data_IF_481931821760
#
_entry.id   IF_481931821760
#
_cell.length_a   1.000
_cell.length_b   1.000
_cell.length_c   1.000
_cell.angle_alpha   90.00
_cell.angle_beta   90.00
_cell.angle_gamma   90.00
#
_symmetry.space_group_name_H-M   'P 1'
#
loop_
_entity.id
_entity.type
_entity.pdbx_description
1 polymer ?
#
# COMPACT_ATOMS: atom_id res chain seq x y z
N UNK A 1 11.46 -9.46 29.37
CA UNK A 1 12.05 -9.86 28.21
C UNK A 1 10.46 -9.30 27.26
N UNK A 2 10.68 -7.75 26.87
CA UNK A 2 9.67 -7.54 26.21
C UNK A 2 9.90 -6.26 25.07
N UNK A 3 10.21 -6.60 24.17
CA UNK A 3 10.09 -5.54 23.35
C UNK A 3 10.21 -5.58 21.52
N UNK A 4 8.89 -5.86 21.69
CA UNK A 4 8.56 -5.93 19.71
C UNK A 4 6.90 -6.01 19.74
N UNK A 5 6.39 -5.07 19.74
CA UNK A 5 5.00 -4.26 19.41
C UNK A 5 5.51 -2.90 19.60
N UNK A 6 5.84 -2.06 18.71
CA UNK A 6 5.63 -0.76 18.79
C UNK A 6 4.56 -0.27 18.03
N UNK A 7 3.46 -0.22 18.98
CA UNK A 7 2.13 -0.01 18.64
C UNK A 7 1.57 1.00 17.97
N UNK A 8 0.90 0.58 16.29
CA UNK A 8 0.91 1.35 14.93
C UNK A 8 0.53 2.97 15.45
N UNK A 9 -0.66 3.21 16.45
CA UNK A 9 -0.85 4.50 16.79
C UNK A 9 0.05 5.41 16.93
N UNK A 10 1.22 5.26 17.63
CA UNK A 10 2.57 5.97 17.91
C UNK A 10 3.35 5.92 16.75
N UNK A 11 3.38 5.25 15.73
CA UNK A 11 4.08 5.41 14.66
C UNK A 11 3.32 6.89 13.74
N UNK A 12 1.98 6.10 13.91
CA UNK A 12 1.06 7.37 13.14
C UNK A 12 1.49 9.13 13.66
N UNK A 13 0.87 8.81 14.91
CA UNK A 13 1.26 9.95 16.07
C UNK A 13 2.38 10.60 16.09
N UNK A 14 4.06 10.34 16.05
CA UNK A 14 5.06 10.40 15.59
C UNK A 14 5.60 10.73 14.32
N UNK A 15 4.59 10.78 13.18
CA UNK A 15 4.64 11.00 11.90
C UNK A 15 4.26 12.24 11.96
N UNK A 16 2.74 12.14 12.81
CA UNK A 16 1.79 13.37 12.62
C UNK A 16 2.57 14.80 13.82
N UNK A 17 3.25 14.38 14.67
CA UNK A 17 4.35 15.45 15.03
C UNK A 17 4.80 15.99 14.50
N UNK A 18 5.45 15.13 13.55
CA UNK A 18 6.91 15.85 12.64
C UNK A 18 6.07 16.63 11.54
N UNK A 19 4.83 16.40 11.57
CA UNK A 19 4.24 17.26 10.63
C UNK A 19 3.62 18.64 10.99
N UNK A 20 3.57 19.20 12.32
CA UNK A 20 3.52 20.39 13.07
C UNK A 20 4.94 21.47 13.36
N UNK A 21 6.31 20.70 13.00
CA UNK A 21 7.59 21.24 13.74
C UNK A 21 7.99 22.23 12.77
N UNK A 22 7.52 22.41 11.59
CA UNK A 22 8.46 23.05 10.25
C UNK A 22 7.57 24.35 9.80
N UNK A 23 6.76 24.73 10.87
CA UNK A 23 6.73 26.56 10.07
C UNK A 23 7.99 27.08 9.64
N UNK A 24 8.19 27.56 8.38
CA UNK A 24 9.03 28.40 7.87
C UNK A 24 9.41 29.65 8.89
N UNK A 25 10.52 28.96 9.78
CA UNK A 25 11.08 30.39 10.64
C UNK A 25 11.51 30.99 9.87
N UNK A 26 11.07 32.60 9.60
CA UNK A 26 11.27 33.79 9.44
C UNK A 26 12.32 34.26 9.42
N UNK A 27 13.60 33.46 9.27
CA UNK A 27 14.82 33.82 9.64
C UNK A 27 15.45 35.24 9.05
N UNK A 28 15.18 36.54 9.32
CA UNK A 28 15.94 37.91 9.03
C UNK A 28 17.24 37.78 7.77
N UNK A 29 17.11 36.95 6.86
CA UNK A 29 18.48 37.18 6.38
C UNK A 29 17.75 36.98 4.40
N UNK A 30 16.84 37.86 4.50
CA UNK A 30 15.95 37.93 3.12
C UNK A 30 16.72 39.36 2.47
N UNK A 31 17.51 38.58 1.14
CA UNK A 31 17.61 39.13 -0.06
C UNK A 31 18.41 39.20 -0.93
N UNK A 32 19.35 38.12 -0.70
CA UNK A 32 20.63 37.61 -1.21
C UNK A 32 19.98 36.50 -2.62
N UNK A 33 20.33 37.00 -3.76
CA UNK A 33 19.71 36.81 -4.81
C UNK A 33 20.78 35.68 -5.53
N UNK A 34 20.43 34.36 -5.29
CA UNK A 34 21.65 32.83 -5.86
C UNK A 34 21.12 32.26 -7.32
N UNK A 35 21.90 32.41 -8.56
CA UNK A 35 21.93 32.16 -9.49
C UNK A 35 21.98 30.13 -9.25
N UNK A 36 21.09 29.58 -10.43
CA UNK A 36 21.75 28.12 -10.30
C UNK A 36 22.43 27.64 -11.29
N UNK A 37 22.93 26.81 -11.89
CA UNK A 37 23.69 26.49 -12.96
C UNK A 37 23.73 26.80 -14.52
N UNK A 38 21.94 26.97 -14.21
CA UNK A 38 21.25 27.44 -15.67
C UNK A 38 21.02 29.60 -15.25
N UNK A 39 21.79 29.63 -14.86
CA UNK A 39 21.52 31.50 -14.59
C UNK A 39 20.23 31.56 -13.99
N UNK A 40 19.13 31.01 -13.36
CA UNK A 40 18.08 31.14 -13.04
C UNK A 40 18.40 31.72 -11.29
N UNK A 41 17.87 33.09 -11.50
CA UNK A 41 18.05 33.75 -9.95
C UNK A 41 16.77 33.40 -8.66
N UNK A 42 17.61 32.53 -7.91
CA UNK A 42 16.31 32.18 -6.77
C UNK A 42 17.02 32.55 -5.33
N UNK A 43 15.85 32.89 -4.33
CA UNK A 43 16.66 32.66 -3.20
C UNK A 43 16.71 32.18 -2.39
N UNK A 44 17.35 32.02 -1.24
CA UNK A 44 17.46 30.52 -0.23
C UNK A 44 15.98 30.29 -0.02
N UNK A 45 15.03 31.62 0.90
CA UNK A 45 14.08 31.14 1.41
C UNK A 45 13.18 30.68 -0.14
N UNK A 46 13.03 30.46 -1.27
CA UNK A 46 12.33 30.11 -2.20
C UNK A 46 12.09 28.84 -2.48
N UNK A 47 14.17 27.98 -2.19
CA UNK A 47 14.33 27.05 -2.18
C UNK A 47 13.92 26.12 -1.13
N UNK A 48 14.01 26.59 -0.16
CA UNK A 48 14.04 25.76 1.50
C UNK A 48 12.19 25.81 1.25
N UNK A 49 11.06 26.76 1.19
CA UNK A 49 9.86 26.29 0.72
C UNK A 49 9.54 25.41 -0.33
N UNK A 50 10.21 25.49 -1.30
CA UNK A 50 9.94 24.21 -2.33
C UNK A 50 10.16 22.78 -1.30
N UNK A 51 11.40 22.76 -1.30
CA UNK A 51 11.50 21.74 -0.31
C UNK A 51 10.76 21.43 0.86
N UNK A 52 10.21 22.13 1.47
CA UNK A 52 9.07 21.84 2.37
C UNK A 52 7.60 21.17 1.89
N UNK A 53 7.43 21.66 0.58
CA UNK A 53 6.12 21.56 -0.23
C UNK A 53 6.37 20.52 -0.49
N UNK A 54 7.39 19.73 -1.37
CA UNK A 54 7.57 18.63 -1.75
C UNK A 54 7.74 17.46 -1.01
N UNK A 55 8.29 17.63 0.40
CA UNK A 55 8.44 16.60 1.50
C UNK A 55 6.87 16.43 2.13
N UNK A 56 6.17 18.00 2.13
CA UNK A 56 4.70 17.28 2.26
C UNK A 56 3.56 16.80 1.19
N UNK A 57 4.05 17.04 0.13
CA UNK A 57 4.03 16.28 -1.06
C UNK A 57 4.00 14.52 -0.51
N UNK A 58 5.41 14.63 -0.49
CA UNK A 58 5.74 12.99 -0.73
C UNK A 58 5.27 12.00 0.63
N UNK A 59 5.05 13.03 1.92
CA UNK A 59 4.87 12.52 3.02
C UNK A 59 3.06 12.16 2.98
N UNK A 60 2.46 12.99 2.31
CA UNK A 60 1.27 12.82 1.54
C UNK A 60 0.88 11.48 1.24
N UNK A 61 1.54 11.62 0.01
CA UNK A 61 2.10 10.17 -0.71
C UNK A 61 2.47 8.77 0.46
N UNK A 62 3.31 9.03 1.12
CA UNK A 62 3.29 7.59 1.87
C UNK A 62 2.17 7.35 2.71
N UNK A 63 1.41 8.24 3.30
CA UNK A 63 0.45 7.78 3.76
C UNK A 63 -0.77 6.99 3.52
N UNK A 64 -0.64 7.45 1.88
CA UNK A 64 -1.81 6.48 1.53
C UNK A 64 -1.70 5.08 1.61
N UNK A 65 0.13 5.31 0.64
CA UNK A 65 0.23 3.88 0.31
C UNK A 65 -0.22 2.96 1.98
N UNK A 66 0.43 3.73 2.89
CA UNK A 66 0.26 2.67 4.40
C UNK A 66 -1.38 2.76 4.45
N UNK A 67 -2.34 3.01 4.40
CA UNK A 67 -3.51 3.19 4.04
C UNK A 67 -3.57 1.92 2.98
N UNK A 68 -3.48 1.99 2.17
CA UNK A 68 -3.38 1.08 0.91
C UNK A 68 -3.05 -0.28 1.45
N UNK A 69 -2.25 -0.13 2.28
CA UNK A 69 -1.54 -1.92 2.46
C UNK A 69 -2.33 -2.82 3.45
N UNK A 70 -3.18 -1.72 4.50
CA UNK A 70 -4.41 -2.36 5.30
C UNK A 70 -5.57 -3.44 4.64
N UNK A 71 -5.76 -2.90 3.04
CA UNK A 71 -6.48 -3.56 2.09
C UNK A 71 -6.14 -4.31 1.59
N UNK A 72 -4.81 -4.52 1.42
CA UNK A 72 -3.92 -5.58 0.85
C UNK A 72 -3.95 -7.11 1.43
N UNK A 73 -4.08 -8.32 0.94
CA UNK A 73 -4.02 -9.51 1.78
C UNK A 73 -2.50 -9.45 2.49
N UNK A 74 -2.17 -9.42 3.58
CA UNK A 74 -0.99 -9.47 3.89
C UNK A 74 -0.88 -11.23 4.90
N UNK A 75 0.55 -11.06 5.23
CA UNK A 75 0.69 -12.53 5.89
C UNK A 75 0.73 -11.76 7.12
N UNK A 76 0.06 -12.21 8.47
CA UNK A 76 0.17 -11.76 10.11
C UNK A 76 1.58 -11.25 10.72
N UNK A 77 2.46 -11.58 9.91
CA UNK A 77 3.99 -11.15 10.27
C UNK A 77 4.44 -10.61 9.66
N UNK A 78 4.19 -10.10 8.42
CA UNK A 78 4.34 -10.13 7.04
C UNK A 78 5.32 -8.84 7.23
N UNK A 79 6.50 -8.81 6.76
CA UNK A 79 7.00 -7.74 6.65
C UNK A 79 6.59 -6.75 5.69
N UNK A 80 6.87 -5.14 5.35
CA UNK A 80 6.02 -4.18 4.97
C UNK A 80 6.25 -4.05 3.79
N UNK A 81 5.41 -4.52 2.67
CA UNK A 81 5.51 -4.66 0.87
C UNK A 81 6.25 -3.76 0.24
N UNK A 82 7.08 -3.88 -0.36
CA UNK A 82 7.66 -2.66 -1.28
C UNK A 82 6.50 -1.88 -2.22
N UNK A 83 6.87 -0.50 -2.55
CA UNK A 83 5.96 -0.50 -3.06
C UNK A 83 5.28 -0.26 -4.59
N UNK A 84 6.39 -1.30 -5.29
CA UNK A 84 5.91 -1.66 -6.60
C UNK A 84 4.92 -2.96 -5.97
N UNK A 85 5.35 -4.17 -4.96
CA UNK A 85 4.46 -5.50 -4.54
C UNK A 85 3.14 -4.84 -4.16
N UNK A 86 2.90 -3.25 -3.44
CA UNK A 86 1.83 -3.01 -2.88
C UNK A 86 0.70 -2.63 -4.62
N UNK A 87 1.17 -2.05 -4.70
CA UNK A 87 0.65 -1.73 -6.23
C UNK A 87 0.04 -3.44 -7.09
N UNK A 88 1.36 -4.49 -7.53
CA UNK A 88 1.15 -5.17 -7.89
C UNK A 88 -0.34 -5.92 -7.33
N UNK A 89 0.12 -6.22 -6.10
CA UNK A 89 -1.00 -7.11 -5.47
C UNK A 89 -2.30 -6.55 -5.04
N UNK A 90 -2.19 -5.02 -4.94
CA UNK A 90 -3.42 -4.38 -5.23
C UNK A 90 -4.51 -5.10 -6.40
N UNK A 91 -3.32 -4.16 -7.33
CA UNK A 91 -4.24 -4.68 -8.92
C UNK A 91 -4.55 -6.04 -9.21
N UNK A 92 -3.80 -6.68 -8.80
CA UNK A 92 -4.22 -8.36 -8.49
C UNK A 92 -5.38 -8.69 -7.78
N UNK A 93 -5.71 -8.19 -6.67
CA UNK A 93 -6.84 -8.42 -5.85
C UNK A 93 -7.75 -7.41 -5.96
N UNK A 94 -8.20 -6.65 -6.99
CA UNK A 94 -8.93 -5.79 -7.47
C UNK A 94 -9.59 -6.86 -8.60
N UNK A 95 -8.64 -7.37 -9.17
CA UNK A 95 -9.41 -8.31 -10.71
C UNK A 95 -10.38 -9.17 -10.02
N UNK A 96 -9.64 -10.24 -9.13
CA UNK A 96 -10.38 -11.35 -8.34
C UNK A 96 -11.01 -10.92 -7.50
N UNK A 97 -11.59 -9.52 -7.06
CA UNK A 97 -12.72 -9.11 -6.44
C UNK A 97 -13.90 -8.95 -7.60
N UNK A 98 -13.52 -7.98 -8.38
CA UNK A 98 -14.13 -8.03 -9.60
C UNK A 98 -14.84 -9.30 -10.19
N UNK A 99 -13.51 -10.19 -10.35
CA UNK A 99 -14.40 -11.33 -11.20
C UNK A 99 -15.36 -12.27 -10.07
N UNK A 100 -15.31 -12.24 -8.95
CA UNK A 100 -15.98 -12.98 -7.69
C UNK A 100 -17.65 -12.17 -7.52
N UNK A 101 -17.50 -10.78 -8.22
CA UNK A 101 -19.20 -10.28 -7.85
C UNK A 101 -19.54 -10.40 -9.47
N UNK A 102 -18.75 -11.05 -9.94
CA UNK A 102 -19.49 -11.07 -11.67
C UNK A 102 -19.66 -12.43 -12.17
N UNK A 103 -18.85 -13.55 -10.96
CA UNK A 103 -19.50 -15.09 -11.16
C UNK A 103 -20.75 -15.15 -10.17
N UNK A 104 -21.29 -16.23 -10.80
CA UNK A 104 -22.80 -16.37 -10.35
C UNK A 104 -22.51 -17.82 -9.82
N UNK A 105 -21.77 -17.83 -9.17
CA UNK A 105 -21.07 -18.86 -8.63
C UNK A 105 -20.17 -18.77 -7.24
N UNK A 106 -20.06 -19.82 -6.14
CA UNK A 106 -19.94 -19.46 -4.73
C UNK A 106 -18.34 -18.63 -4.60
N UNK A 107 -17.78 -17.93 -4.35
CA UNK A 107 -16.44 -17.30 -4.55
C UNK A 107 -15.21 -18.34 -4.51
N UNK A 108 -15.29 -18.97 -3.60
CA UNK A 108 -14.43 -20.51 -3.64
C UNK A 108 -14.40 -21.27 -4.05
N UNK A 109 -15.58 -21.65 -5.11
CA UNK A 109 -15.99 -22.45 -6.04
C UNK A 109 -15.50 -21.79 -7.78
N UNK A 110 -15.37 -20.47 -7.41
CA UNK A 110 -14.73 -19.85 -8.61
C UNK A 110 -13.21 -20.14 -8.73
N UNK A 111 -13.05 -19.67 -7.64
CA UNK A 111 -11.40 -19.75 -7.29
C UNK A 111 -10.62 -20.87 -8.04
N UNK A 112 -11.00 -22.01 -7.04
CA UNK A 112 -10.90 -23.78 -7.57
C UNK A 112 -11.38 -23.32 -8.56
N UNK A 113 -11.85 -23.89 -9.35
CA UNK A 113 -12.25 -23.57 -10.88
C UNK A 113 -11.05 -23.23 -11.76
N UNK A 114 -11.14 -22.00 -11.31
CA UNK A 114 -9.48 -21.18 -11.88
C UNK A 114 -8.39 -21.87 -12.01
N UNK A 115 -8.13 -22.14 -10.63
CA UNK A 115 -7.10 -22.63 -10.14
C UNK A 115 -7.09 -23.91 -10.93
N UNK A 116 -7.85 -24.81 -11.23
CA UNK A 116 -7.87 -26.35 -11.97
C UNK A 116 -7.60 -26.25 -13.20
N UNK A 117 -8.36 -24.81 -14.43
CA UNK A 117 -8.40 -24.96 -15.58
C UNK A 117 -7.10 -24.88 -16.33
N UNK A 118 -6.57 -25.35 -17.21
CA UNK A 118 -5.80 -25.23 -18.04
C UNK A 118 -5.86 -24.40 -19.12
N UNK A 119 -6.98 -23.74 -19.50
CA UNK A 119 -6.30 -22.38 -20.31
C UNK A 119 -6.03 -21.21 -18.88
N UNK A 120 -5.18 -21.25 -19.45
CA UNK A 120 -3.97 -19.95 -19.05
C UNK A 120 -4.29 -18.60 -20.04
N UNK A 121 -5.75 -18.41 -19.91
CA UNK A 121 -5.90 -17.10 -20.05
C UNK A 121 -6.12 -16.20 -18.89
N UNK A 122 -4.65 -15.59 -19.31
CA UNK A 122 -4.26 -14.98 -17.66
C UNK A 122 -5.14 -14.15 -17.10
N UNK A 123 -6.21 -14.62 -16.12
CA UNK A 123 -6.64 -14.28 -15.02
C UNK A 123 -5.57 -13.59 -14.53
N UNK A 124 -5.83 -11.80 -14.29
CA UNK A 124 -5.03 -10.79 -14.38
C UNK A 124 -4.48 -10.99 -12.75
N UNK A 125 -5.37 -11.66 -11.30
CA UNK A 125 -4.90 -11.71 -10.26
C UNK A 125 -4.59 -13.12 -10.12
N UNK A 126 -4.66 -14.18 -11.05
CA UNK A 126 -3.70 -15.38 -10.73
C UNK A 126 -2.33 -15.17 -10.91
N UNK A 127 -1.31 -14.58 -9.87
CA UNK A 127 -0.21 -14.50 -9.74
C UNK A 127 0.24 -15.61 -8.32
N UNK A 128 1.22 -16.26 -8.38
CA UNK A 128 2.15 -17.03 -7.51
C UNK A 128 1.76 -16.18 -6.16
N UNK A 129 2.04 -14.78 -6.30
CA UNK A 129 2.20 -14.21 -4.82
C UNK A 129 0.55 -13.73 -4.39
N UNK A 130 -0.17 -13.20 -4.87
CA UNK A 130 -1.60 -13.56 -4.38
C UNK A 130 -2.21 -14.74 -4.28
N UNK A 131 -1.78 -16.08 -5.25
CA UNK A 131 -2.30 -16.96 -4.56
C UNK A 131 -2.04 -17.73 -3.38
N UNK A 132 -0.76 -17.57 -3.05
CA UNK A 132 -0.05 -17.94 -1.91
C UNK A 132 -0.67 -17.27 -0.28
N UNK A 133 -1.60 -15.89 -0.55
CA UNK A 133 -1.97 -15.58 0.27
C UNK A 133 -3.77 -15.56 0.44
N UNK A 134 -3.83 -15.96 -0.79
CA UNK A 134 -5.85 -16.66 -0.78
C UNK A 134 -6.02 -16.94 0.74
N UNK A 135 -5.49 -18.35 1.32
CA UNK A 135 -5.97 -18.95 2.79
C UNK A 135 -5.80 -17.69 3.86
N UNK A 136 -5.08 -16.37 3.73
CA UNK A 136 -4.92 -15.67 4.56
C UNK A 136 -5.89 -14.23 4.59
N UNK A 137 -6.65 -14.38 3.73
CA UNK A 137 -7.58 -13.23 3.16
C UNK A 137 -9.07 -13.99 4.23
N UNK A 138 -9.09 -12.70 5.15
CA UNK A 138 -10.45 -12.71 5.72
C UNK A 138 -11.59 -12.81 4.54
N UNK A 139 -12.58 -14.40 4.51
CA UNK A 139 -13.46 -14.74 4.03
C UNK A 139 -14.44 -14.07 4.60
N UNK A 140 -14.87 -13.82 5.90
CA UNK A 140 -16.06 -13.58 6.55
C UNK A 140 -16.06 -12.49 5.97
N UNK A 141 -15.17 -11.16 6.06
CA UNK A 141 -15.42 -9.99 5.71
C UNK A 141 -16.24 -9.93 4.41
N UNK A 142 -16.30 -11.11 2.93
CA UNK A 142 -16.62 -11.31 2.20
C UNK A 142 -17.93 -11.88 2.23
N UNK A 143 -18.61 -12.20 3.42
CA UNK A 143 -19.70 -13.27 3.36
C UNK A 143 -19.60 -14.50 2.91
N UNK A 144 -18.08 -15.03 3.63
CA UNK A 144 -17.99 -16.23 2.95
C UNK A 144 -17.94 -17.24 4.23
N UNK A 145 -18.46 -18.23 4.32
CA UNK A 145 -18.34 -18.87 5.75
C UNK A 145 -17.50 -20.01 5.76
N UNK A 146 -16.23 -20.15 6.85
CA UNK A 146 -15.25 -20.65 6.92
C UNK A 146 -14.14 -20.36 6.37
N UNK A 147 -13.30 -20.88 6.78
CA UNK A 147 -11.83 -20.84 5.83
C UNK A 147 -11.85 -21.79 4.68
N UNK A 148 -11.50 -21.14 3.70
CA UNK A 148 -11.19 -21.93 2.27
C UNK A 148 -9.98 -22.88 2.21
N UNK A 149 -10.10 -23.96 2.09
CA UNK A 149 -8.59 -24.66 1.45
C UNK A 149 -9.06 -24.96 -0.27
N UNK A 150 -7.71 -24.21 -0.52
CA UNK A 150 -7.17 -24.41 -2.05
C UNK A 150 -6.22 -25.67 -2.19
N UNK A 151 -6.68 -26.54 -3.06
CA UNK A 151 -5.78 -27.18 -3.62
C UNK A 151 -6.46 -28.85 -3.96
N UNK A 152 -5.52 -29.81 -3.55
CA UNK A 152 -5.95 -31.44 -3.63
C UNK A 152 -6.40 -31.99 -2.34
N UNK A 153 -6.67 -31.10 -1.72
CA UNK A 153 -6.99 -31.56 -0.07
C UNK A 153 -8.09 -31.18 0.02
N UNK A 154 -8.95 -30.19 -0.54
CA UNK A 154 -10.38 -29.62 -0.60
C UNK A 154 -11.29 -30.66 -0.35
N UNK A 155 -11.63 -31.40 0.63
CA UNK A 155 -13.07 -32.05 1.17
C UNK A 155 -14.57 -31.55 1.11
#
# INVERSE_FOLDING_TARGET
>A
MSTLAKDESEYRSSCLYEYQQFDCGCGDDSLTIHYDPNGIPYTIQTRQAANVRERRRMMSINSAFEELRVHVPTFPYEKRLSKIDTLKLAIAYIALLGDLLEADIHPVQYIDTCLRSEERESVLWNTSDLTARLSWINWQNLGVDGRPTFGPYSS
#
